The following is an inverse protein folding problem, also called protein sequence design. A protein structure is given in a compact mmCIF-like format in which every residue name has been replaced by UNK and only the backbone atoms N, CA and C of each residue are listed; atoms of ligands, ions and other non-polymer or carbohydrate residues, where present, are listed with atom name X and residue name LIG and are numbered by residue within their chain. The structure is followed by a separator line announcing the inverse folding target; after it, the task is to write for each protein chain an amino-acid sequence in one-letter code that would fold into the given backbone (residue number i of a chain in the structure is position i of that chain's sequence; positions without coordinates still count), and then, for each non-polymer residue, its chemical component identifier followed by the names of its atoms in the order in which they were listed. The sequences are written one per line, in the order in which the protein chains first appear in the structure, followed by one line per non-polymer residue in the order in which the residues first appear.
data_IF_393495821199
#
_entry.id   IF_393495821199
#
_cell.length_a   1.000
_cell.length_b   1.000
_cell.length_c   1.000
_cell.angle_alpha   90.00
_cell.angle_beta   90.00
_cell.angle_gamma   90.00
#
_symmetry.space_group_name_H-M   'P 1'
#
loop_
_entity.id
_entity.type
_entity.pdbx_description
1 polymer ?
#
# COMPACT_ATOMS: atom_id res chain seq x y z
N UNK A 1 7.54 12.42 -19.03
CA UNK A 1 7.18 13.64 -19.03
C UNK A 1 6.49 13.88 -17.59
N UNK A 2 6.51 14.59 -16.43
CA UNK A 2 5.74 14.81 -15.16
C UNK A 2 4.43 15.09 -15.33
N UNK A 3 3.74 14.49 -15.62
CA UNK A 3 1.74 14.74 -16.00
C UNK A 3 1.46 14.97 -14.89
N UNK A 4 1.04 16.20 -14.03
CA UNK A 4 0.84 16.61 -12.69
C UNK A 4 -1.05 16.85 -12.94
N UNK A 5 -1.54 16.48 -12.47
CA UNK A 5 -3.43 16.06 -12.28
C UNK A 5 -3.52 16.91 -10.53
N UNK A 6 -4.11 18.41 -10.88
CA UNK A 6 -4.84 18.88 -10.05
C UNK A 6 -6.13 18.15 -9.52
N UNK A 7 -5.96 17.29 -8.37
CA UNK A 7 -7.57 17.14 -7.88
C UNK A 7 -8.10 18.16 -6.56
N UNK A 8 -9.17 18.09 -6.15
CA UNK A 8 -9.99 18.97 -5.08
C UNK A 8 -10.49 17.73 -4.07
N UNK A 9 -10.13 17.84 -3.04
CA UNK A 9 -9.88 16.77 -1.72
C UNK A 9 -10.28 17.16 -0.85
N UNK A 10 -11.09 16.40 0.46
CA UNK A 10 -12.02 17.53 1.98
C UNK A 10 -10.42 17.72 2.13
N UNK A 11 -10.55 18.98 3.06
CA UNK A 11 -9.50 19.30 4.04
C UNK A 11 -9.31 18.43 5.25
N UNK A 12 -10.38 17.82 5.68
CA UNK A 12 -10.28 16.96 6.67
C UNK A 12 -9.29 15.68 6.31
N UNK A 13 -9.69 15.23 5.11
CA UNK A 13 -8.84 13.98 4.40
C UNK A 13 -7.63 14.40 4.01
N UNK A 14 -7.11 15.69 3.80
CA UNK A 14 -5.60 16.17 3.48
C UNK A 14 -5.25 16.45 4.85
N UNK A 15 -5.47 16.68 6.10
CA UNK A 15 -4.67 17.08 7.16
C UNK A 15 -4.81 15.32 8.26
N UNK A 16 -5.27 14.26 7.43
CA UNK A 16 -5.05 13.07 7.98
C UNK A 16 -4.04 12.37 7.60
N UNK A 17 -3.85 12.57 5.57
CA UNK A 17 -3.18 12.18 5.17
C UNK A 17 -1.32 13.02 5.32
N UNK A 18 -1.82 13.73 6.15
CA UNK A 18 -0.57 15.11 6.12
C UNK A 18 0.42 14.38 7.66
N UNK A 19 -0.50 14.43 8.60
CA UNK A 19 -0.20 13.42 9.93
C UNK A 19 0.27 12.08 9.47
N UNK A 20 -0.48 10.92 8.60
CA UNK A 20 -0.49 9.73 8.53
C UNK A 20 1.64 9.27 7.65
N UNK A 21 1.54 10.73 6.69
CA UNK A 21 2.35 10.70 6.31
C UNK A 21 4.00 11.24 6.67
N UNK A 22 3.49 11.52 7.58
CA UNK A 22 4.85 12.20 8.51
C UNK A 22 5.33 11.34 9.31
N UNK A 23 4.63 10.29 9.86
CA UNK A 23 4.71 9.06 10.70
C UNK A 23 5.75 7.80 9.90
N UNK A 24 4.81 7.87 8.60
CA UNK A 24 5.59 6.82 7.50
C UNK A 24 6.41 7.24 6.10
N UNK A 25 7.05 8.34 7.00
CA UNK A 25 7.61 8.51 6.05
C UNK A 25 7.76 9.08 4.54
N UNK A 26 6.33 9.02 4.30
CA UNK A 26 6.02 9.43 3.11
C UNK A 26 5.61 10.92 2.70
N UNK A 27 5.66 11.61 1.76
CA UNK A 27 4.83 12.08 1.17
C UNK A 27 2.88 12.85 0.72
N UNK A 28 2.00 13.46 1.00
CA UNK A 28 1.10 13.73 1.73
C UNK A 28 0.60 13.07 0.47
N UNK A 29 0.64 13.28 -0.76
CA UNK A 29 0.50 12.61 -2.05
C UNK A 29 0.76 11.43 -2.03
N UNK A 30 1.79 10.55 -1.66
CA UNK A 30 2.46 8.82 -1.63
C UNK A 30 1.10 9.28 -0.43
N UNK A 31 0.82 9.14 0.27
CA UNK A 31 -0.09 8.43 1.51
C UNK A 31 -1.64 8.47 1.09
N UNK A 32 -1.72 9.12 -0.22
CA UNK A 32 -3.39 9.51 -0.38
C UNK A 32 -2.92 8.88 -1.82
N UNK A 33 -2.44 7.92 -2.37
CA UNK A 33 -1.99 7.32 -2.94
C UNK A 33 -2.16 5.81 -2.71
N UNK A 34 -1.05 5.54 -1.89
CA UNK A 34 -1.28 4.58 -0.77
C UNK A 34 -2.71 4.20 -0.21
N UNK A 35 -3.35 5.03 0.04
CA UNK A 35 -4.90 4.57 0.84
C UNK A 35 -5.71 4.56 -0.40
N UNK A 36 -5.56 4.81 -1.55
CA UNK A 36 -6.30 4.37 -2.67
C UNK A 36 -5.89 3.02 -3.03
N UNK A 37 -4.69 2.69 -3.51
CA UNK A 37 -4.20 1.55 -3.73
C UNK A 37 -4.63 0.52 -2.63
N UNK A 38 -4.92 0.42 -1.32
CA UNK A 38 -5.26 -0.51 -0.44
C UNK A 38 -6.74 -0.53 -0.89
N UNK A 39 -7.56 0.36 -0.81
CA UNK A 39 -8.56 0.33 -0.84
C UNK A 39 -9.72 -0.33 -2.36
N UNK A 40 -9.00 -0.05 -3.31
CA UNK A 40 -9.03 -0.27 -4.35
C UNK A 40 -8.74 -2.54 -4.26
N UNK A 41 -7.87 -2.47 -3.59
CA UNK A 41 -7.39 -3.96 -3.26
C UNK A 41 -8.22 -4.57 -2.60
N UNK A 42 -8.79 -4.01 -1.63
CA UNK A 42 -9.79 -4.01 -0.65
C UNK A 42 -11.70 -4.35 -0.94
N UNK A 43 -12.19 -3.92 -2.17
CA UNK A 43 -12.54 -3.96 -2.67
C UNK A 43 -13.15 -4.83 -3.99
N UNK A 44 -11.97 -5.16 -4.52
CA UNK A 44 -11.91 -6.45 -5.65
C UNK A 44 -11.54 -7.41 -4.57
N UNK A 45 -11.30 -7.61 -2.74
CA UNK A 45 -11.07 -8.46 -2.33
C UNK A 45 -11.74 -8.68 -1.25
N UNK A 46 -12.93 -8.67 -0.95
CA UNK A 46 -13.47 -7.93 0.31
C UNK A 46 -13.86 -9.26 1.44
N UNK A 47 -12.80 -10.35 1.10
CA UNK A 47 -12.63 -11.80 1.75
C UNK A 47 -10.86 -11.48 2.64
N UNK A 48 -10.58 -10.58 2.04
CA UNK A 48 -8.98 -10.04 2.28
C UNK A 48 -8.66 -9.28 3.82
N UNK A 49 -8.00 -9.72 4.91
CA UNK A 49 -7.92 -8.42 5.86
C UNK A 49 -6.75 -7.41 5.47
N UNK A 50 -7.57 -6.45 5.80
CA UNK A 50 -6.45 -5.12 5.07
C UNK A 50 -4.86 -5.35 5.43
N UNK A 51 -4.92 -5.31 6.46
CA UNK A 51 -3.10 -5.82 6.82
C UNK A 51 -2.68 -6.91 5.71
N UNK A 52 -2.89 -7.50 5.41
CA UNK A 52 -2.98 -8.74 4.35
C UNK A 52 -2.26 -8.14 3.04
N UNK A 53 -3.47 -7.41 2.25
CA UNK A 53 -3.63 -6.58 1.76
C UNK A 53 -2.22 -5.56 1.37
N UNK A 54 -2.28 -4.83 2.09
CA UNK A 54 -1.23 -3.44 2.84
C UNK A 54 0.24 -4.61 2.99
N UNK A 55 0.62 -5.03 3.61
CA UNK A 55 1.73 -6.20 3.45
C UNK A 55 1.96 -6.83 2.35
N UNK A 56 1.22 -7.68 1.66
CA UNK A 56 1.37 -7.96 0.30
C UNK A 56 1.49 -7.04 -1.06
N UNK A 57 1.09 -5.81 -0.96
CA UNK A 57 1.40 -5.13 -1.88
C UNK A 57 2.85 -3.76 -1.50
N UNK A 58 2.78 -3.84 -0.21
CA UNK A 58 4.71 -3.72 0.28
C UNK A 58 5.62 -4.76 -0.19
N UNK A 59 5.03 -5.95 -0.45
CA UNK A 59 6.04 -7.05 -0.84
C UNK A 59 6.25 -7.27 -2.60
N UNK A 60 5.54 -6.69 -2.85
CA UNK A 60 5.06 -6.89 -4.56
C UNK A 60 6.32 -5.71 -4.78
N UNK A 61 6.17 -4.13 -4.04
CA UNK A 61 7.45 -3.11 -4.29
C UNK A 61 8.90 -3.83 -3.82
N UNK A 62 8.77 -4.42 -3.26
CA UNK A 62 10.47 -5.32 -3.37
C UNK A 62 11.17 -6.13 -4.21
N UNK A 63 12.79 -5.22 -4.47
CA UNK A 63 13.59 -5.66 -5.58
C UNK A 63 13.21 -7.58 -5.50
N UNK A 64 12.85 -7.69 -6.50
CA UNK A 64 13.16 -9.19 -6.79
C UNK A 64 13.87 -9.76 -6.86
N UNK A 65 15.37 -9.45 -6.74
CA UNK A 65 16.72 -9.51 -6.29
C UNK A 65 16.56 -9.97 -5.15
N UNK A 66 16.40 -9.23 -3.78
CA UNK A 66 15.60 -9.58 -2.71
C UNK A 66 15.14 -10.35 -2.43
N UNK A 67 14.23 -11.46 -3.43
CA UNK A 67 13.35 -12.52 -3.22
C UNK A 67 14.34 -13.74 -3.07
N UNK A 68 13.90 -14.63 -1.78
CA UNK A 68 14.51 -15.80 -1.37
C UNK A 68 13.57 -17.03 -1.96
N UNK A 69 14.26 -17.99 -2.27
CA UNK A 69 13.67 -19.42 -2.97
C UNK A 69 12.34 -20.17 -1.93
N UNK A 70 11.02 -20.09 -2.63
CA UNK A 70 10.32 -20.91 -1.47
C UNK A 70 10.54 -22.26 -1.51
N UNK A 71 10.66 -22.66 -0.04
CA UNK A 71 11.36 -23.51 0.44
C UNK A 71 9.82 -24.28 1.44
N UNK A 72 8.95 -25.25 0.52
CA UNK A 72 7.74 -25.75 0.94
C UNK A 72 8.22 -26.48 2.38
N UNK A 73 6.92 -26.25 3.31
CA UNK A 73 7.35 -27.13 4.63
C UNK A 73 7.37 -28.76 4.00
N UNK A 74 8.20 -29.30 4.37
CA UNK A 74 8.27 -31.10 4.31
C UNK A 74 6.90 -31.35 5.16
N UNK A 75 5.94 -32.13 4.77
CA UNK A 75 5.15 -33.00 5.65
C UNK A 75 5.42 -33.84 6.51
N UNK A 76 5.63 -34.15 7.81
CA UNK A 76 5.66 -34.26 8.84
C UNK A 76 4.95 -35.56 8.58
N UNK A 77 5.34 -36.82 8.33
CA UNK A 77 4.18 -38.11 8.69
C UNK A 77 3.85 -38.39 9.80
#
# INVERSE_FOLDING_TARGET
MSSSISIQINQDLYEHAKRDAALEHRTVEGQIEYWAEIGRAAIDNPDLPIGFIAESLASMREPHESALPFKPRSRSK
#
